data_IF_379189572734
#
_entry.id   IF_379189572734
#
_cell.length_a   1.000
_cell.length_b   1.000
_cell.length_c   1.000
_cell.angle_alpha   90.00
_cell.angle_beta   90.00
_cell.angle_gamma   90.00
#
_symmetry.space_group_name_H-M   'P 1'
#
loop_
_entity.id
_entity.type
_entity.pdbx_description
1 polymer ?
#
# COMPACT_ATOMS: atom_id res chain seq x y z
N UNK A 1 24.59 -30.30 18.29
CA UNK A 1 25.64 -31.32 17.74
C UNK A 1 23.92 -32.08 16.58
N UNK A 2 23.99 -31.91 15.62
CA UNK A 2 22.77 -32.60 14.80
C UNK A 2 23.51 -33.96 14.83
N UNK A 3 22.53 -35.07 15.90
CA UNK A 3 23.27 -36.61 15.46
C UNK A 3 22.41 -37.16 13.91
N UNK A 4 23.28 -37.16 13.01
CA UNK A 4 23.20 -37.52 11.52
C UNK A 4 23.07 -39.15 11.89
N UNK A 5 21.99 -40.04 12.07
CA UNK A 5 22.60 -41.16 12.01
C UNK A 5 22.83 -41.86 10.18
N UNK A 6 24.05 -41.51 9.74
CA UNK A 6 24.58 -42.37 8.58
C UNK A 6 24.06 -43.73 8.40
N UNK A 7 23.81 -44.14 7.35
CA UNK A 7 23.36 -45.83 7.83
C UNK A 7 25.04 -46.33 7.78
N UNK A 8 25.01 -47.28 8.10
CA UNK A 8 26.63 -47.94 8.28
C UNK A 8 26.83 -48.80 7.14
N UNK A 9 25.81 -49.16 6.13
CA UNK A 9 26.53 -49.98 5.28
C UNK A 9 25.65 -49.34 3.49
N UNK A 10 26.16 -49.23 2.15
CA UNK A 10 25.80 -48.61 0.91
C UNK A 10 24.60 -49.85 0.85
N UNK A 11 24.39 -51.31 1.15
CA UNK A 11 23.28 -51.91 0.84
C UNK A 11 21.99 -51.15 1.55
N UNK A 12 22.45 -50.35 2.41
CA UNK A 12 20.51 -50.67 3.78
C UNK A 12 20.91 -48.89 3.46
N UNK A 13 21.33 -48.10 2.96
CA UNK A 13 21.68 -46.81 2.64
C UNK A 13 20.55 -46.76 1.01
N UNK A 14 20.54 -47.37 0.33
CA UNK A 14 19.63 -48.06 -1.24
C UNK A 14 18.61 -48.71 -1.06
N UNK A 15 18.29 -49.54 0.29
CA UNK A 15 16.81 -50.15 0.60
C UNK A 15 16.36 -48.82 1.27
N UNK A 16 16.57 -48.06 2.15
CA UNK A 16 15.69 -47.27 2.61
C UNK A 16 15.53 -46.25 1.71
N UNK A 17 16.21 -45.92 0.51
CA UNK A 17 16.25 -44.75 -0.21
C UNK A 17 14.91 -45.62 -1.61
N UNK A 18 14.40 -46.75 -1.47
CA UNK A 18 14.26 -47.18 -2.79
C UNK A 18 12.83 -47.58 -2.20
N UNK A 19 12.69 -47.50 -0.67
CA UNK A 19 11.23 -48.27 -0.16
C UNK A 19 9.88 -46.92 -0.36
N UNK A 20 9.08 -47.35 -1.04
CA UNK A 20 7.60 -46.19 -1.28
C UNK A 20 7.19 -45.91 0.29
N UNK A 21 7.69 -44.81 0.41
CA UNK A 21 7.03 -44.59 1.63
C UNK A 21 7.91 -43.85 2.90
N UNK A 22 8.87 -44.08 3.07
CA UNK A 22 10.21 -43.51 3.85
C UNK A 22 10.25 -41.87 3.50
N UNK A 23 9.92 -41.68 4.82
CA UNK A 23 10.38 -40.31 4.55
C UNK A 23 11.30 -40.11 5.12
N UNK A 24 12.04 -40.32 4.31
CA UNK A 24 14.15 -39.86 4.28
C UNK A 24 13.77 -38.25 3.17
N UNK A 25 13.49 -37.13 3.86
CA UNK A 25 12.90 -36.27 3.39
C UNK A 25 13.03 -35.31 2.38
N UNK A 26 12.36 -35.51 1.66
CA UNK A 26 12.41 -34.32 0.24
C UNK A 26 13.26 -33.25 0.93
N UNK A 27 14.44 -32.71 1.18
CA UNK A 27 14.93 -31.06 1.21
C UNK A 27 15.08 -30.46 0.22
N UNK A 28 14.14 -29.41 0.21
CA UNK A 28 14.33 -28.33 -0.99
C UNK A 28 14.78 -27.34 -0.05
N UNK A 29 16.09 -26.50 -0.90
CA UNK A 29 16.80 -25.35 -0.31
C UNK A 29 16.59 -24.11 -1.15
N UNK A 30 15.93 -23.38 -0.66
CA UNK A 30 15.72 -22.06 -1.53
C UNK A 30 17.80 -21.46 -2.04
N UNK A 31 17.81 -21.28 -3.06
CA UNK A 31 18.90 -20.89 -4.36
C UNK A 31 18.34 -19.68 -4.58
N UNK A 32 16.67 -19.23 -5.03
CA UNK A 32 16.64 -17.96 -5.28
C UNK A 32 15.79 -16.78 -4.70
N UNK A 33 15.76 -15.77 -5.02
CA UNK A 33 14.80 -14.44 -4.65
C UNK A 33 13.39 -14.57 -4.37
N UNK A 34 12.94 -14.64 -3.38
CA UNK A 34 11.54 -14.40 -2.98
C UNK A 34 10.53 -12.89 -3.66
N UNK A 35 9.40 -13.41 -4.40
CA UNK A 35 8.92 -11.95 -5.04
C UNK A 35 7.55 -12.24 -4.45
N UNK A 36 7.07 -11.27 -4.89
CA UNK A 36 5.16 -11.15 -5.03
C UNK A 36 4.99 -10.63 -6.20
N UNK A 37 3.73 -10.93 -6.93
CA UNK A 37 3.57 -10.50 -8.07
C UNK A 37 2.10 -10.27 -7.88
N UNK A 38 1.55 -8.89 -8.51
CA UNK A 38 0.31 -8.52 -8.32
C UNK A 38 -0.26 -7.70 -9.83
N UNK A 39 -0.86 -8.72 -10.31
CA UNK A 39 -1.32 -8.35 -11.89
C UNK A 39 -1.76 -7.10 -12.22
N UNK A 40 -0.89 -6.22 -12.62
CA UNK A 40 -2.11 -5.07 -13.22
C UNK A 40 -2.76 -4.98 -13.96
N UNK A 41 -2.52 -5.39 -15.31
CA UNK A 41 -3.24 -5.56 -16.56
C UNK A 41 -2.83 -6.68 -17.56
N UNK A 42 -3.60 -7.03 -18.26
CA UNK A 42 -3.42 -7.88 -19.50
C UNK A 42 -4.09 -7.27 -20.71
N UNK A 43 -3.07 -7.44 -21.77
CA UNK A 43 -2.85 -6.69 -22.79
C UNK A 43 -3.48 -7.38 -24.09
N UNK A 44 -4.45 -7.69 -25.01
CA UNK A 44 -4.54 -8.42 -26.63
C UNK A 44 -2.96 -8.80 -27.09
N UNK A 45 -2.05 -7.96 -27.05
CA UNK A 45 -1.02 -7.73 -28.21
C UNK A 45 0.29 -8.22 -27.30
N UNK A 46 1.34 -7.79 -27.99
CA UNK A 46 2.19 -7.88 -27.26
C UNK A 46 2.83 -7.17 -27.15
N UNK A 47 3.33 -6.16 -25.78
CA UNK A 47 3.62 -5.24 -25.77
C UNK A 47 2.51 -4.01 -25.28
N UNK A 48 1.61 -4.33 -25.89
CA UNK A 48 0.29 -3.22 -26.35
C UNK A 48 -1.21 -3.95 -26.63
N UNK A 49 -1.76 -3.09 -27.16
CA UNK A 49 -3.12 -3.42 -27.79
C UNK A 49 -4.32 -3.11 -26.42
N UNK A 50 -5.71 -3.51 -27.12
CA UNK A 50 -6.42 -3.76 -26.19
C UNK A 50 -6.36 -3.99 -24.89
N UNK A 51 -7.27 -3.47 -23.81
CA UNK A 51 -7.07 -4.15 -22.25
C UNK A 51 -7.87 -5.17 -21.96
N UNK A 52 -7.71 -6.42 -21.94
CA UNK A 52 -8.31 -7.56 -21.96
C UNK A 52 -9.11 -7.74 -20.71
N UNK A 53 -8.29 -7.60 -19.73
CA UNK A 53 -8.09 -7.77 -18.03
C UNK A 53 -7.09 -6.64 -17.86
N UNK A 54 -7.91 -5.75 -16.34
CA UNK A 54 -7.66 -4.38 -15.36
C UNK A 54 -7.91 -5.26 -14.32
N UNK A 55 -6.88 -5.04 -13.30
CA UNK A 55 -6.98 -5.57 -11.72
C UNK A 55 -7.59 -4.13 -11.07
N UNK A 56 -8.71 -4.29 -10.77
CA UNK A 56 -9.68 -2.88 -10.35
C UNK A 56 -9.28 -3.00 -8.45
N UNK A 57 -8.26 -3.80 -8.23
CA UNK A 57 -8.10 -3.67 -6.45
C UNK A 57 -6.65 -3.00 -6.65
N UNK A 58 -6.11 -3.15 -7.65
CA UNK A 58 -4.56 -2.57 -7.67
C UNK A 58 -4.38 -0.85 -7.46
N UNK A 59 -4.03 -0.22 -6.91
CA UNK A 59 -3.57 0.83 -6.57
C UNK A 59 -2.50 0.95 -6.67
N UNK A 60 -1.78 1.89 -7.54
CA UNK A 60 -0.63 2.34 -7.91
C UNK A 60 0.30 2.96 -6.42
N UNK A 61 1.15 2.81 -6.36
CA UNK A 61 2.15 3.53 -5.39
C UNK A 61 2.30 4.94 -5.68
N UNK A 62 2.23 5.09 -6.79
CA UNK A 62 2.37 7.16 -7.46
C UNK A 62 0.84 7.38 -6.47
N UNK A 63 0.15 6.18 -6.74
CA UNK A 63 -1.34 7.13 -6.75
C UNK A 63 -1.75 7.30 -4.73
N UNK A 64 -1.14 6.08 -4.46
CA UNK A 64 -0.55 6.56 -2.82
C UNK A 64 -0.09 7.48 -2.14
N UNK A 65 1.03 7.96 -2.98
CA UNK A 65 1.98 9.05 -2.98
C UNK A 65 1.18 10.33 -2.85
N UNK A 66 0.42 10.37 -3.80
CA UNK A 66 -0.28 11.83 -4.47
C UNK A 66 -1.61 12.16 -3.65
N UNK A 67 -2.12 11.00 -3.36
CA UNK A 67 -3.40 11.25 -1.94
C UNK A 67 -2.48 11.83 -0.60
N UNK A 68 -1.65 10.85 0.04
CA UNK A 68 -0.81 11.67 0.92
C UNK A 68 -0.52 12.86 0.84
N UNK A 69 0.72 13.17 -0.01
CA UNK A 69 0.69 14.90 -0.15
C UNK A 69 -0.46 16.04 -0.56
N UNK A 70 -1.95 15.37 -1.00
CA UNK A 70 -2.93 16.28 -1.06
C UNK A 70 -3.55 16.33 0.58
N UNK A 71 -3.40 15.05 1.25
CA UNK A 71 -3.54 15.09 2.46
C UNK A 71 -3.19 16.38 3.80
N UNK A 72 -1.80 16.20 3.28
CA UNK A 72 -0.89 16.79 4.01
C UNK A 72 -1.30 18.65 3.61
N UNK A 73 -1.36 18.99 2.28
CA UNK A 73 -1.70 19.89 1.56
C UNK A 73 -2.91 20.61 2.48
N UNK A 74 -4.34 20.10 2.47
CA UNK A 74 -5.42 20.39 2.76
C UNK A 74 -5.27 21.04 4.27
N UNK A 75 -4.08 21.04 5.21
CA UNK A 75 -4.59 22.02 6.21
C UNK A 75 -4.15 23.62 5.91
N UNK A 76 -3.48 23.82 4.95
CA UNK A 76 -3.15 24.97 4.25
C UNK A 76 -4.49 25.47 3.93
N UNK A 77 -5.03 24.82 2.64
CA UNK A 77 -6.29 24.88 1.90
C UNK A 77 -7.35 25.30 2.89
N UNK A 78 -7.26 24.83 3.56
CA UNK A 78 -7.79 25.02 5.22
C UNK A 78 -8.13 26.89 5.59
N UNK A 79 -6.90 26.66 5.88
CA UNK A 79 -6.20 27.80 6.62
C UNK A 79 -6.77 28.97 5.34
N UNK A 80 -6.26 29.06 4.26
CA UNK A 80 -6.54 30.17 3.14
C UNK A 80 -8.10 30.28 2.95
N UNK A 81 -9.04 29.02 2.80
CA UNK A 81 -10.13 29.42 2.72
C UNK A 81 -10.81 29.86 4.19
N UNK A 82 -10.70 29.46 5.46
CA UNK A 82 -10.84 30.11 6.74
C UNK A 82 -10.37 32.20 6.62
N UNK A 83 -9.67 31.87 6.32
CA UNK A 83 -9.02 33.76 5.82
C UNK A 83 -9.76 34.71 5.32
N UNK A 84 -9.99 33.71 3.64
CA UNK A 84 -10.97 34.54 2.84
C UNK A 84 -12.34 34.88 3.27
N UNK A 85 -13.11 33.57 4.10
CA UNK A 85 -14.38 33.35 4.99
C UNK A 85 -14.15 35.42 5.81
N UNK A 86 -13.36 34.90 7.07
CA UNK A 86 -13.00 35.77 7.98
C UNK A 86 -12.76 37.35 6.74
N UNK A 87 -11.97 37.38 5.81
CA UNK A 87 -12.10 38.93 5.30
C UNK A 87 -14.10 39.57 4.22
N UNK A 88 -14.34 38.30 4.15
CA UNK A 88 -15.68 38.39 3.10
C UNK A 88 -16.71 38.89 4.42
N UNK A 89 -16.79 38.09 5.55
CA UNK A 89 -17.57 38.39 6.45
C UNK A 89 -16.87 40.12 7.27
N UNK A 90 -15.82 40.30 7.13
CA UNK A 90 -15.50 41.70 7.43
C UNK A 90 -16.09 42.84 6.90
N UNK A 91 -15.79 42.32 5.26
CA UNK A 91 -15.86 43.40 4.05
C UNK A 91 -17.56 43.57 3.95
N UNK A 92 -18.25 42.68 4.68
CA UNK A 92 -20.20 42.28 4.85
C UNK A 92 -20.62 43.14 5.80
N UNK A 93 -19.95 43.19 6.72
CA UNK A 93 -20.56 43.12 8.41
C UNK A 93 -20.64 44.89 8.30
N UNK A 94 -21.90 45.23 8.56
CA UNK A 94 -22.45 46.47 8.94
C UNK A 94 -22.62 46.40 10.58
N UNK A 95 -21.79 47.47 11.10
CA UNK A 95 -22.75 47.44 12.77
C UNK A 95 -23.39 48.03 12.50
N UNK A 96 -24.45 47.73 12.79
CA UNK A 96 -26.00 48.61 14.07
C UNK A 96 -25.64 49.85 14.41
N UNK A 97 -26.14 50.98 14.48
CA UNK A 97 -25.83 51.92 15.15
C UNK A 97 -26.67 51.60 16.94
N UNK A 98 -25.41 52.46 17.18
CA UNK A 98 -26.60 51.75 19.23
C UNK A 98 -27.22 53.28 19.34
N UNK A 99 -28.20 52.76 19.98
CA UNK A 99 -29.12 54.15 20.05
C UNK A 99 -29.10 54.55 21.47
N UNK A 100 -28.37 54.11 22.21
CA UNK A 100 -27.72 54.61 23.37
C UNK A 100 -26.14 55.15 23.19
N UNK A 101 -25.59 55.09 22.37
CA UNK A 101 -24.05 55.50 21.58
C UNK A 101 -23.51 56.89 22.93
N UNK A 102 -24.85 58.02 22.68
CA UNK A 102 -24.64 59.09 23.42
C UNK A 102 -24.99 59.50 24.87
N UNK A 103 -25.05 58.31 25.38
CA UNK A 103 -25.61 58.75 26.72
C UNK A 103 -24.90 58.91 27.98
N UNK A 104 -23.11 58.68 27.81
CA UNK A 104 -22.18 59.06 28.53
C UNK A 104 -21.09 59.52 28.67
N UNK A 105 -21.32 60.81 27.47
CA UNK A 105 -20.35 61.61 27.23
C UNK A 105 -19.97 62.23 28.00
#
# INVERSE_FOLDING_TARGET
QILENQPPTAKEAHFAKKSPGSTDGTNLVEIGPRFVLDPIRIFRGSFGGQTLYKNDAFVSPNEIRAADKREMGKAYEDRVRAQKRRREWKDNFVVPEDPLGDVFQ
#
